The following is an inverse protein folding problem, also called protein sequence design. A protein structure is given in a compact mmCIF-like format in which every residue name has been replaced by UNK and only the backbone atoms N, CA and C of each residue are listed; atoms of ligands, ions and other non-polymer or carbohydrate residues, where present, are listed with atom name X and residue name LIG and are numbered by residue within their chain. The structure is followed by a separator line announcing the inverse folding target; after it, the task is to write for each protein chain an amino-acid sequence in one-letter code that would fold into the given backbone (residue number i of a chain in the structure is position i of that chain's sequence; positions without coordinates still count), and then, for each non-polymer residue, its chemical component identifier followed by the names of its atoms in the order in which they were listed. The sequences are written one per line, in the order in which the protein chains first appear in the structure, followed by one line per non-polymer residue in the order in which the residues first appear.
data_IF_677289012507
#
_entry.id   IF_677289012507
#
_cell.length_a   1.000
_cell.length_b   1.000
_cell.length_c   1.000
_cell.angle_alpha   90.00
_cell.angle_beta   90.00
_cell.angle_gamma   90.00
#
_symmetry.space_group_name_H-M   'P 1'
#
loop_
_entity.id
_entity.type
_entity.pdbx_description
1 polymer ?
#
# COMPACT_ATOMS: atom_id res chain seq x y z
N UNK A 1 -4.88 -1.47 2.50
CA UNK A 1 -4.86 -2.35 3.67
C UNK A 1 -5.64 -1.66 4.13
N UNK A 2 -6.59 -2.61 5.45
CA UNK A 2 -7.02 -1.68 6.33
C UNK A 2 -6.41 -2.31 7.58
N UNK A 3 -5.88 -1.51 8.74
CA UNK A 3 -5.53 -2.00 9.86
C UNK A 3 -6.26 -2.58 10.80
N UNK A 4 -6.17 -3.73 11.23
CA UNK A 4 -6.81 -4.31 12.40
C UNK A 4 -7.63 -3.66 13.88
N UNK A 5 -8.93 -3.74 14.18
CA UNK A 5 -9.06 -2.71 15.13
C UNK A 5 -8.26 -2.98 16.57
N UNK A 6 -7.84 -1.79 16.81
CA UNK A 6 -7.05 -1.86 17.58
C UNK A 6 -7.29 -0.10 18.79
N UNK A 7 -6.28 0.20 19.78
CA UNK A 7 -6.62 1.17 20.66
C UNK A 7 -7.64 0.07 21.80
N UNK A 8 -8.47 1.32 22.22
CA UNK A 8 -9.71 1.18 23.18
C UNK A 8 -10.36 -0.08 22.93
N UNK A 9 -10.70 -0.08 21.52
CA UNK A 9 -12.15 -1.50 20.76
C UNK A 9 -11.37 -2.31 21.16
N UNK A 10 -9.87 -2.71 20.70
CA UNK A 10 -8.77 -3.82 21.02
C UNK A 10 -7.57 -3.60 21.94
N UNK A 11 -7.12 -3.54 23.19
CA UNK A 11 -6.20 -3.22 23.50
C UNK A 11 -5.32 -4.21 23.39
N UNK A 12 -5.63 -5.61 23.65
CA UNK A 12 -4.51 -6.42 23.16
C UNK A 12 -3.94 -7.22 22.05
N UNK A 13 -4.28 -6.17 21.03
CA UNK A 13 -3.97 -6.11 19.51
C UNK A 13 -2.34 -5.96 19.60
N UNK A 14 -1.79 -6.81 18.15
CA UNK A 14 -0.44 -6.54 18.48
C UNK A 14 0.33 -5.60 17.83
N UNK A 15 -0.17 -4.56 17.36
CA UNK A 15 0.37 -3.46 17.17
C UNK A 15 0.87 -2.01 18.87
N UNK A 16 -0.04 -3.08 19.83
CA UNK A 16 -0.41 -2.01 21.09
C UNK A 16 0.85 -2.25 21.39
N UNK A 17 1.18 -0.85 22.48
CA UNK A 17 2.47 -1.04 23.22
C UNK A 17 2.09 0.43 24.20
N UNK A 18 2.22 0.15 25.43
CA UNK A 18 2.18 1.11 26.57
C UNK A 18 0.90 2.27 26.45
N UNK A 19 -0.48 1.42 25.74
CA UNK A 19 -2.26 1.40 25.69
C UNK A 19 -1.69 2.89 24.45
N UNK A 20 -0.76 2.26 23.30
CA UNK A 20 -0.68 3.54 22.26
C UNK A 20 -1.03 1.85 21.27
N UNK A 21 -1.12 2.97 19.91
CA UNK A 21 -0.87 1.84 18.83
C UNK A 21 0.33 2.53 18.36
N UNK A 22 1.42 1.22 18.55
CA UNK A 22 2.45 1.42 18.01
C UNK A 22 2.70 2.42 15.91
N UNK A 23 1.88 2.34 15.08
CA UNK A 23 1.31 2.87 14.13
C UNK A 23 0.31 4.16 14.00
N UNK A 24 0.38 4.43 15.34
CA UNK A 24 -0.54 5.38 15.76
C UNK A 24 -2.27 5.49 15.27
N UNK A 25 -2.36 3.99 15.10
CA UNK A 25 -4.21 4.21 14.72
C UNK A 25 -5.07 4.50 15.92
N UNK A 26 -6.12 5.32 15.43
CA UNK A 26 -6.73 5.42 14.22
C UNK A 26 -5.82 6.97 13.90
N UNK A 27 -5.77 6.76 12.62
CA UNK A 27 -5.33 8.07 12.06
C UNK A 27 -6.26 9.50 12.34
N UNK A 28 -5.57 10.35 12.76
CA UNK A 28 -6.65 11.66 12.77
C UNK A 28 -6.78 12.33 11.14
N UNK A 29 -8.15 12.23 11.07
CA UNK A 29 -8.63 13.07 9.89
C UNK A 29 -8.16 14.33 9.58
N UNK A 30 -7.65 14.84 8.65
CA UNK A 30 -6.59 16.19 7.89
C UNK A 30 -7.54 16.80 6.89
N UNK A 31 -7.84 18.07 6.50
CA UNK A 31 -8.48 18.41 5.54
C UNK A 31 -7.61 19.01 4.30
N UNK A 32 -6.22 18.35 4.15
CA UNK A 32 -5.42 19.06 3.52
C UNK A 32 -3.77 18.43 3.69
N UNK A 33 -3.01 17.86 2.70
CA UNK A 33 -1.83 17.13 2.90
C UNK A 33 -0.57 18.29 3.66
N UNK A 34 -0.22 18.20 4.74
CA UNK A 34 0.91 19.03 5.07
C UNK A 34 2.00 18.05 5.50
N UNK A 35 3.23 18.69 5.20
CA UNK A 35 4.64 18.37 6.27
C UNK A 35 4.61 18.85 7.59
N UNK A 36 5.13 18.23 8.53
CA UNK A 36 5.39 18.72 10.03
C UNK A 36 6.65 19.28 10.34
N UNK A 37 7.39 19.47 11.04
CA UNK A 37 8.90 20.23 11.63
C UNK A 37 9.71 19.13 11.96
N UNK A 38 9.48 17.92 11.50
CA UNK A 38 10.49 16.82 12.06
C UNK A 38 10.42 16.21 10.00
N UNK A 39 9.54 17.04 8.98
CA UNK A 39 9.67 16.07 8.02
C UNK A 39 8.72 15.35 7.96
N UNK A 40 7.77 14.49 8.82
CA UNK A 40 6.95 13.41 8.02
C UNK A 40 5.46 13.96 7.65
N UNK A 41 5.12 13.30 7.00
CA UNK A 41 3.84 13.74 5.78
C UNK A 41 2.52 13.62 6.39
N UNK A 42 1.62 14.17 6.36
CA UNK A 42 0.57 13.79 7.14
C UNK A 42 -0.57 13.82 5.49
N UNK A 43 -0.60 13.31 4.94
CA UNK A 43 -1.72 13.30 3.80
C UNK A 43 -3.05 13.30 4.31
N UNK A 44 -3.83 14.60 3.78
CA UNK A 44 -5.13 14.60 3.71
C UNK A 44 -5.90 13.32 3.86
N UNK A 45 -6.86 13.05 4.79
CA UNK A 45 -7.51 12.57 5.45
C UNK A 45 -9.44 13.05 5.34
N UNK A 46 -10.17 13.24 4.49
CA UNK A 46 -11.27 13.46 4.62
C UNK A 46 -12.22 12.36 5.38
N UNK A 47 -13.73 12.71 5.57
CA UNK A 47 -14.32 11.99 6.30
C UNK A 47 -15.05 11.20 5.21
N UNK A 48 -15.43 9.61 5.74
CA UNK A 48 -16.09 8.99 4.17
C UNK A 48 -17.32 8.44 5.05
N UNK A 49 -18.50 7.73 4.58
CA UNK A 49 -19.90 7.49 4.85
C UNK A 49 -19.10 5.77 4.78
N UNK A 50 -18.26 5.20 3.85
CA UNK A 50 -18.30 3.93 3.96
C UNK A 50 -17.23 3.51 4.69
N UNK A 51 -17.36 2.40 5.87
CA UNK A 51 -16.76 2.09 6.78
C UNK A 51 -16.64 0.15 6.94
N UNK A 52 -15.59 -0.61 6.96
CA UNK A 52 -15.59 -1.93 6.88
C UNK A 52 -15.72 -2.54 8.19
N UNK A 53 -16.40 -3.95 8.44
CA UNK A 53 -16.47 -4.40 9.61
C UNK A 53 -15.77 -5.39 10.17
N UNK A 54 -15.18 -5.20 11.24
CA UNK A 54 -14.04 -6.22 11.16
C UNK A 54 -14.55 -7.14 12.77
N UNK A 55 -14.80 -8.17 12.92
CA UNK A 55 -15.11 -8.77 14.62
C UNK A 55 -16.09 -8.33 15.20
N UNK A 56 -17.24 -7.78 14.32
CA UNK A 56 -18.27 -6.30 15.22
C UNK A 56 -18.00 -5.06 15.22
N UNK A 57 -17.04 -4.61 14.81
CA UNK A 57 -16.06 -3.17 14.90
C UNK A 57 -15.94 -2.42 13.53
N UNK A 58 -16.55 -1.53 13.36
CA UNK A 58 -16.55 -0.75 12.00
C UNK A 58 -15.35 0.29 12.13
N UNK A 59 -14.48 -0.30 11.03
CA UNK A 59 -13.82 0.58 10.87
C UNK A 59 -13.82 1.49 9.47
N UNK A 60 -13.32 2.73 10.07
CA UNK A 60 -13.67 3.87 8.87
C UNK A 60 -12.28 4.08 8.42
N UNK A 61 -12.62 5.10 7.89
CA UNK A 61 -10.97 5.48 6.85
C UNK A 61 -10.05 5.64 7.60
N UNK A 62 -9.94 6.13 8.94
CA UNK A 62 -8.85 6.18 9.67
C UNK A 62 -8.22 5.14 9.69
N UNK A 63 -8.27 3.74 9.86
CA UNK A 63 -7.77 2.34 9.84
C UNK A 63 -7.09 2.44 8.41
N UNK A 64 -7.43 3.27 7.39
CA UNK A 64 -6.53 3.12 5.93
C UNK A 64 -4.90 2.94 6.39
N UNK A 65 -4.25 2.18 5.93
CA UNK A 65 -2.77 2.22 5.70
C UNK A 65 -2.28 3.45 4.82
N UNK A 66 -3.05 3.65 3.49
CA UNK A 66 -2.91 4.47 2.28
C UNK A 66 -4.28 4.93 1.99
N UNK A 67 -4.32 6.88 1.70
CA UNK A 67 -5.26 7.19 1.35
C UNK A 67 -5.43 6.71 -0.01
N UNK A 68 -6.82 6.14 -0.16
CA UNK A 68 -7.39 6.01 -1.64
C UNK A 68 -7.76 6.90 -2.00
N UNK A 69 -6.90 7.78 -2.80
CA UNK A 69 -8.21 8.44 -3.56
C UNK A 69 -9.04 7.91 -4.43
N UNK A 70 -10.04 8.50 -4.89
CA UNK A 70 -10.95 8.16 -5.93
C UNK A 70 -11.10 9.32 -7.08
N UNK A 71 -11.03 9.03 -8.27
CA UNK A 71 -10.93 10.07 -8.83
C UNK A 71 -12.36 10.00 -9.49
N UNK A 72 -13.52 11.40 -9.07
CA UNK A 72 -14.49 10.82 -9.61
C UNK A 72 -14.63 11.71 -11.10
N UNK A 73 -15.13 11.96 -12.21
CA UNK A 73 -15.07 12.53 -13.10
C UNK A 73 -15.83 14.08 -13.03
N UNK A 74 -15.65 15.10 -12.95
CA UNK A 74 -16.36 16.06 -12.92
C UNK A 74 -17.72 16.08 -13.57
N UNK A 75 -19.13 15.59 -12.85
CA UNK A 75 -20.19 16.03 -12.96
C UNK A 75 -20.60 16.42 -11.55
N UNK A 76 -21.04 17.46 -10.88
CA UNK A 76 -22.21 17.61 -10.03
C UNK A 76 -21.33 18.50 -8.97
N UNK A 77 -20.87 19.39 -9.00
CA UNK A 77 -20.83 20.32 -7.49
C UNK A 77 -21.71 21.16 -7.34
N UNK A 78 -22.46 20.73 -6.48
CA UNK A 78 -23.71 22.14 -6.22
C UNK A 78 -22.58 22.94 -4.71
N UNK A 79 -21.97 24.48 -5.31
CA UNK A 79 -21.57 25.24 -5.01
C UNK A 79 -22.67 25.87 -3.66
N UNK A 80 -21.89 25.82 -2.79
CA UNK A 80 -22.44 26.83 -1.15
C UNK A 80 -21.64 27.17 -0.81
N UNK A 81 -20.75 28.20 -0.70
CA UNK A 81 -19.75 28.42 0.06
C UNK A 81 -19.49 28.70 1.30
N UNK A 82 -18.36 29.02 1.88
CA UNK A 82 -17.75 30.48 3.00
C UNK A 82 -16.50 30.50 2.43
N UNK A 83 -16.00 31.52 2.23
CA UNK A 83 -14.51 31.68 1.76
C UNK A 83 -13.84 32.42 3.16
N UNK A 84 -13.18 30.85 3.84
CA UNK A 84 -11.64 30.89 4.83
C UNK A 84 -10.88 30.87 3.66
N UNK A 85 -10.10 32.33 3.61
CA UNK A 85 -8.79 32.16 2.91
C UNK A 85 -8.31 30.46 3.22
N UNK A 86 -8.23 29.79 2.97
CA UNK A 86 -7.27 28.45 3.12
C UNK A 86 -6.14 29.29 2.04
N UNK A 87 -5.39 28.86 2.41
CA UNK A 87 -3.82 29.01 2.02
C UNK A 87 -3.69 28.43 0.13
N UNK A 88 -3.47 28.41 -0.64
CA UNK A 88 -3.50 27.45 -1.80
C UNK A 88 -2.75 26.41 -1.67
N UNK A 89 -3.10 25.08 -0.78
CA UNK A 89 -2.32 23.87 -0.43
C UNK A 89 -2.26 23.17 -1.58
N UNK A 90 -0.90 23.13 -2.65
CA UNK A 90 -0.83 22.69 -3.44
C UNK A 90 -0.05 21.14 -3.25
N UNK A 91 -1.24 20.28 -3.39
CA UNK A 91 -1.29 19.60 -2.55
C UNK A 91 -0.36 18.50 -3.11
N UNK A 92 -0.34 18.37 -4.56
CA UNK A 92 0.49 17.48 -5.95
C UNK A 92 2.04 17.48 -5.56
N UNK A 93 2.51 19.02 -5.36
CA UNK A 93 3.66 19.17 -4.40
C UNK A 93 4.18 18.62 -3.07
N UNK A 94 3.24 18.69 -2.52
CA UNK A 94 3.61 18.19 -1.17
C UNK A 94 3.68 16.81 -1.06
N UNK A 95 2.71 15.73 -2.11
CA UNK A 95 2.92 14.70 -1.88
C UNK A 95 4.41 13.98 -2.80
N UNK A 96 4.86 14.85 -3.95
CA UNK A 96 6.31 14.51 -4.49
C UNK A 96 6.83 14.60 -3.22
N UNK A 97 7.28 16.25 -2.88
CA UNK A 97 8.08 16.37 -1.56
C UNK A 97 8.25 15.23 -0.45
N UNK A 98 6.97 14.83 0.05
CA UNK A 98 7.18 13.73 0.83
C UNK A 98 7.02 12.31 0.28
N UNK A 99 7.61 12.46 -0.64
CA UNK A 99 8.18 10.81 -1.66
C UNK A 99 9.65 11.00 -2.06
N UNK A 100 10.27 12.44 -2.04
CA UNK A 100 11.63 12.46 -1.85
C UNK A 100 12.31 11.60 -1.27
N UNK A 101 13.30 11.14 -1.67
CA UNK A 101 14.34 10.46 -1.01
C UNK A 101 15.83 10.86 -0.58
N UNK A 102 16.53 11.72 0.09
CA UNK A 102 17.61 12.08 -0.02
C UNK A 102 18.74 11.21 -0.85
N UNK A 103 19.68 11.50 -1.68
CA UNK A 103 20.54 11.35 -2.36
C UNK A 103 21.39 9.82 -1.40
N UNK A 104 21.60 10.37 -0.24
CA UNK A 104 22.67 8.97 0.91
C UNK A 104 21.32 8.20 0.88
N UNK A 105 19.95 8.36 1.20
CA UNK A 105 19.51 7.47 1.45
C UNK A 105 18.82 6.37 0.26
N UNK A 106 19.20 6.87 -0.95
CA UNK A 106 18.74 6.60 -2.36
C UNK A 106 19.93 5.26 -2.66
N UNK A 107 21.01 5.67 -2.28
CA UNK A 107 21.96 5.39 -2.33
C UNK A 107 22.51 4.14 -1.27
N UNK A 108 21.85 4.13 -0.06
CA UNK A 108 21.60 3.22 0.58
C UNK A 108 20.45 2.28 0.06
N UNK A 109 19.69 2.37 -0.99
CA UNK A 109 18.72 1.48 -0.83
C UNK A 109 19.48 0.64 -2.38
N UNK A 110 19.99 1.42 -2.97
CA UNK A 110 20.64 0.66 -4.33
C UNK A 110 21.73 -0.42 -3.88
N UNK A 111 22.69 0.14 -2.84
CA UNK A 111 23.54 -0.74 -2.31
C UNK A 111 23.15 -1.51 -1.53
N UNK A 112 21.92 -1.65 -1.15
CA UNK A 112 20.65 -2.77 -0.57
C UNK A 112 21.97 -2.57 0.94
N UNK A 113 22.25 -1.92 1.82
CA UNK A 113 22.79 -1.64 3.27
C UNK A 113 21.39 -1.64 4.10
N UNK A 114 21.52 -1.97 5.06
CA UNK A 114 20.29 -2.08 6.22
C UNK A 114 20.04 -0.76 6.72
N UNK A 115 18.68 -0.13 6.25
CA UNK A 115 18.10 1.35 6.57
C UNK A 115 17.43 1.18 7.60
N UNK A 116 16.51 0.14 7.86
CA UNK A 116 15.63 -0.08 8.75
C UNK A 116 16.29 -1.87 9.42
N UNK A 117 16.10 -1.65 10.48
CA UNK A 117 15.77 -2.98 11.22
C UNK A 117 14.67 -3.57 10.96
N UNK A 118 14.10 -4.15 9.58
CA UNK A 118 12.62 -4.38 9.61
C UNK A 118 12.66 -5.84 9.21
N UNK A 119 12.29 -6.65 10.31
CA UNK A 119 12.10 -7.71 10.29
C UNK A 119 10.91 -8.14 10.27
N UNK A 120 10.26 -8.71 9.11
CA UNK A 120 10.79 -9.03 8.16
C UNK A 120 10.78 -8.27 6.44
N UNK A 121 11.73 -9.04 5.79
CA UNK A 121 12.03 -7.96 4.55
C UNK A 121 10.72 -8.28 3.93
N UNK A 122 10.40 -6.77 3.42
CA UNK A 122 9.16 -6.67 2.79
C UNK A 122 9.33 -7.13 1.28
N UNK A 123 8.77 -7.69 0.75
CA UNK A 123 9.10 -7.78 -1.00
C UNK A 123 7.03 -7.25 -1.41
N UNK A 124 7.44 -6.47 -2.25
CA UNK A 124 6.33 -5.89 -3.02
C UNK A 124 5.76 -7.43 -4.16
N UNK A 125 4.61 -7.67 -3.42
CA UNK A 125 4.16 -9.18 -4.85
C UNK A 125 3.67 -7.95 -5.89
N UNK A 126 3.96 -8.70 -7.38
CA UNK A 126 3.83 -8.51 -8.61
C UNK A 126 2.04 -8.68 -8.78
N UNK A 127 1.01 -7.88 -7.88
CA UNK A 127 -0.10 -7.89 -8.14
C UNK A 127 -0.28 -6.76 -9.36
N UNK A 128 -0.92 -7.50 -10.43
CA UNK A 128 -1.90 -7.11 -11.97
C UNK A 128 -3.08 -7.01 -12.05
N UNK A 129 -3.89 -6.42 -12.32
CA UNK A 129 -4.90 -6.62 -12.88
C UNK A 129 -5.46 -8.36 -13.74
N UNK A 130 -6.36 -8.65 -13.83
CA UNK A 130 -6.61 -10.01 -15.45
C UNK A 130 -6.18 -9.51 -15.90
N UNK A 131 -4.81 -10.16 -16.89
CA UNK A 131 -4.19 -10.30 -18.03
C UNK A 131 -3.73 -9.01 -18.18
N UNK A 132 -2.88 -8.42 -17.05
CA UNK A 132 -2.25 -6.62 -17.20
C UNK A 132 -1.21 -7.01 -16.82
N UNK A 133 -0.66 -8.62 -16.80
CA UNK A 133 0.74 -9.17 -16.17
C UNK A 133 2.07 -7.89 -17.11
N UNK A 134 3.03 -7.49 -16.27
CA UNK A 134 4.03 -7.21 -17.17
C UNK A 134 4.78 -8.83 -17.77
N UNK A 135 5.23 -8.23 -18.95
CA UNK A 135 5.94 -8.99 -19.63
C UNK A 135 7.12 -9.19 -20.44
N UNK A 136 8.50 -8.91 -19.66
CA UNK A 136 9.65 -9.26 -20.90
C UNK A 136 9.85 -9.91 -21.53
N UNK A 137 10.22 -9.75 -23.12
CA UNK A 137 10.97 -10.02 -23.94
C UNK A 137 11.74 -9.91 -24.67
N UNK A 138 12.42 -10.64 -25.71
CA UNK A 138 13.65 -9.85 -26.48
C UNK A 138 13.39 -9.31 -27.50
N UNK A 139 13.58 -8.45 -28.33
CA UNK A 139 13.46 -7.92 -29.81
C UNK A 139 13.28 -8.76 -30.67
N UNK A 140 14.34 -9.63 -30.54
CA UNK A 140 14.92 -10.83 -31.93
C UNK A 140 13.71 -12.29 -31.75
N UNK A 141 12.94 -11.95 -30.84
CA UNK A 141 11.75 -12.97 -30.38
C UNK A 141 10.88 -12.97 -31.49
N UNK A 142 10.52 -13.92 -32.22
CA UNK A 142 9.08 -13.86 -32.82
C UNK A 142 7.87 -13.77 -31.87
N UNK A 143 6.85 -12.80 -32.06
CA UNK A 143 5.66 -13.44 -31.28
C UNK A 143 5.05 -14.28 -31.02
N UNK A 144 4.88 -14.96 -31.88
CA UNK A 144 4.36 -16.49 -31.96
C UNK A 144 5.26 -17.79 -31.36
N UNK A 145 6.59 -17.44 -31.06
CA UNK A 145 7.50 -18.07 -30.11
C UNK A 145 7.21 -17.79 -28.67
N UNK A 146 6.92 -16.55 -28.78
CA UNK A 146 6.62 -15.51 -27.44
C UNK A 146 4.61 -15.99 -26.47
N UNK A 147 3.95 -16.27 -27.43
CA UNK A 147 2.67 -16.93 -27.11
C UNK A 147 2.56 -18.49 -27.22
N UNK A 148 3.42 -18.98 -27.66
CA UNK A 148 3.46 -20.66 -27.77
C UNK A 148 4.36 -21.47 -26.63
N UNK A 149 4.80 -20.57 -25.43
CA UNK A 149 5.91 -20.42 -24.30
C UNK A 149 4.63 -20.69 -23.10
N UNK A 150 4.55 -21.71 -22.93
CA UNK A 150 4.12 -22.47 -21.53
C UNK A 150 3.92 -21.34 -20.42
N UNK A 151 4.93 -20.78 -20.24
CA UNK A 151 5.50 -19.75 -19.04
C UNK A 151 4.94 -18.25 -19.64
N UNK A 152 4.36 -18.00 -20.53
CA UNK A 152 4.01 -16.70 -20.68
C UNK A 152 3.05 -16.37 -19.79
N UNK A 153 2.71 -15.25 -19.43
CA UNK A 153 2.14 -14.26 -18.67
C UNK A 153 1.91 -15.51 -17.11
N UNK A 154 2.71 -15.85 -16.65
CA UNK A 154 3.01 -16.31 -15.50
C UNK A 154 3.68 -15.43 -14.56
N UNK A 155 2.93 -14.83 -13.55
CA UNK A 155 4.18 -14.48 -12.53
C UNK A 155 4.31 -15.08 -11.26
N UNK A 156 5.37 -15.12 -10.45
CA UNK A 156 5.65 -15.39 -9.50
C UNK A 156 4.56 -15.57 -8.27
N UNK A 157 3.50 -14.49 -8.37
CA UNK A 157 2.49 -14.32 -7.70
C UNK A 157 1.49 -15.44 -8.37
N UNK A 158 1.42 -15.46 -9.67
CA UNK A 158 -0.16 -16.52 -10.13
C UNK A 158 0.39 -17.70 -9.88
N UNK A 159 1.59 -18.27 -10.44
CA UNK A 159 2.02 -19.46 -9.64
C UNK A 159 2.09 -20.20 -8.61
N UNK A 160 2.51 -19.42 -7.25
CA UNK A 160 2.35 -19.72 -5.91
C UNK A 160 0.84 -19.53 -5.52
N UNK A 161 0.08 -18.85 -5.97
CA UNK A 161 -1.50 -18.90 -5.95
C UNK A 161 -2.04 -20.26 -6.78
N UNK A 162 -1.89 -20.51 -7.85
CA UNK A 162 -2.03 -22.14 -8.81
C UNK A 162 -1.71 -22.97 -7.61
N UNK A 163 -0.40 -23.18 -7.47
CA UNK A 163 0.52 -24.16 -6.65
C UNK A 163 -0.15 -24.91 -5.20
N UNK A 164 -0.31 -23.52 -4.25
CA UNK A 164 -1.29 -23.71 -3.28
C UNK A 164 -2.69 -24.17 -3.54
N UNK A 165 -3.37 -23.99 -4.88
CA UNK A 165 -4.62 -24.78 -4.79
C UNK A 165 -4.40 -26.43 -5.46
N UNK A 166 -3.21 -26.91 -5.77
CA UNK A 166 -2.54 -28.12 -6.28
C UNK A 166 -1.58 -28.58 -5.17
N UNK A 167 -0.88 -28.18 -3.87
CA UNK A 167 -0.22 -28.88 -3.07
C UNK A 167 -0.41 -28.22 -1.83
N UNK A 168 -1.01 -29.05 -0.82
CA UNK A 168 -1.10 -28.80 0.66
C UNK A 168 0.13 -28.37 1.73
N UNK A 169 1.57 -28.43 1.19
CA UNK A 169 2.61 -28.99 1.15
C UNK A 169 3.40 -26.92 1.32
N UNK A 170 2.90 -26.45 0.61
CA UNK A 170 3.42 -24.82 0.39
C UNK A 170 2.30 -23.77 1.33
N UNK A 171 1.22 -24.57 1.76
CA UNK A 171 0.59 -23.51 2.60
C UNK A 171 0.67 -23.17 3.69
N UNK A 172 1.82 -23.65 4.37
CA UNK A 172 2.85 -23.13 5.54
C UNK A 172 3.79 -22.07 5.38
N UNK A 173 3.94 -21.80 3.97
CA UNK A 173 5.36 -20.68 3.74
C UNK A 173 4.73 -19.74 3.21
N UNK A 174 5.33 -19.12 3.59
CA UNK A 174 5.26 -16.95 2.95
C UNK A 174 5.95 -17.21 1.30
N UNK A 175 5.04 -16.53 1.02
CA UNK A 175 5.51 -16.10 -0.78
C UNK A 175 6.94 -15.83 -0.93
N UNK A 176 7.79 -15.41 0.59
CA UNK A 176 8.89 -14.81 0.18
C UNK A 176 9.78 -16.63 0.04
N UNK A 177 9.56 -17.94 1.22
CA UNK A 177 9.79 -19.13 1.67
C UNK A 177 9.41 -20.23 0.61
N UNK A 178 8.57 -19.81 -0.30
CA UNK A 178 8.01 -20.80 -1.09
C UNK A 178 8.81 -21.57 -2.14
N UNK A 179 9.90 -20.39 -2.82
CA UNK A 179 10.60 -20.92 -4.11
C UNK A 179 11.93 -21.28 -3.28
N UNK A 180 11.84 -20.99 -1.89
CA UNK A 180 13.09 -21.78 -1.43
C UNK A 180 12.62 -23.31 -1.14
N UNK A 181 11.51 -23.68 -1.14
CA UNK A 181 11.23 -25.51 -0.76
C UNK A 181 10.41 -25.72 -2.00
N UNK A 182 10.32 -25.33 -3.40
CA UNK A 182 9.95 -25.51 -4.60
C UNK A 182 11.02 -25.21 -5.41
#
# INVERSE_FOLDING_TARGET
MIHGPCGLARPNSPCMRDSRCTKSFPKMLECSSRLDKDGYVHYRRRESPHHATKNGIALDNRFHYRVRFRISSSGDAADTGVDAIVPEVNEVKNFVDGRYICPHEAAWRILNFPIHERTPAIETPAVHLEDMQNVTFKENLRLQAIIRNPSFGKTTLTEWLQSNKRDAGGLDLTYLNYCSKF
#
